data_IF_831444382290
#
_entry.id   IF_831444382290
#
_cell.length_a   1.000
_cell.length_b   1.000
_cell.length_c   1.000
_cell.angle_alpha   90.00
_cell.angle_beta   90.00
_cell.angle_gamma   90.00
#
_symmetry.space_group_name_H-M   'P 1'
#
loop_
_entity.id
_entity.type
_entity.pdbx_description
1 polymer ?
#
# COMPACT_ATOMS: atom_id res chain seq x y z
N UNK A 1 11.51 -0.55 24.56
CA UNK A 1 10.38 -1.30 23.85
C UNK A 1 10.33 -3.33 23.79
N UNK A 2 9.05 -3.97 24.33
CA UNK A 2 9.58 -5.23 23.75
C UNK A 2 9.76 -5.32 22.06
N UNK A 3 10.63 -6.24 22.53
CA UNK A 3 10.72 -6.78 20.98
C UNK A 3 9.44 -7.61 19.82
N UNK A 4 8.72 -8.09 20.36
CA UNK A 4 7.63 -8.68 20.12
C UNK A 4 6.55 -7.60 19.89
N UNK A 5 6.21 -6.54 20.36
CA UNK A 5 5.65 -5.84 20.04
C UNK A 5 6.36 -4.82 18.92
N UNK A 6 7.26 -4.86 18.46
CA UNK A 6 8.13 -4.33 17.51
C UNK A 6 7.42 -5.22 16.64
N UNK A 7 8.10 -5.71 16.68
CA UNK A 7 7.57 -6.74 15.27
C UNK A 7 6.19 -7.21 15.07
N UNK A 8 5.62 -6.88 16.26
CA UNK A 8 3.85 -6.76 15.63
C UNK A 8 3.57 -5.12 14.78
N UNK A 9 4.12 -3.89 15.35
CA UNK A 9 3.90 -3.36 14.72
C UNK A 9 4.27 -2.51 13.41
N UNK A 10 5.48 -3.32 12.98
CA UNK A 10 6.03 -2.57 12.26
C UNK A 10 6.05 -3.54 10.54
N UNK A 11 5.81 -4.86 10.90
CA UNK A 11 5.63 -5.42 9.71
C UNK A 11 4.22 -5.55 9.22
N UNK A 12 3.64 -5.04 7.98
CA UNK A 12 2.86 -4.39 7.48
C UNK A 12 2.38 -5.45 6.19
N UNK A 13 3.42 -6.74 6.08
CA UNK A 13 2.93 -7.49 4.54
C UNK A 13 2.11 -8.26 4.52
N UNK A 14 1.24 -8.99 4.18
CA UNK A 14 0.17 -9.93 3.88
C UNK A 14 -0.12 -10.96 5.26
N UNK A 15 -1.58 -11.06 5.81
CA UNK A 15 -1.38 -11.99 6.94
C UNK A 15 -0.81 -11.38 8.27
N UNK A 16 0.18 -10.44 8.43
CA UNK A 16 0.43 -9.66 9.54
C UNK A 16 -0.36 -8.81 10.14
N UNK A 17 -0.44 -8.73 12.43
CA UNK A 17 -1.04 -7.78 11.84
C UNK A 17 -1.38 -6.70 11.79
N UNK A 18 -0.46 -6.01 11.43
CA UNK A 18 -0.59 -4.75 11.19
C UNK A 18 -0.77 -4.14 9.32
N UNK A 19 -0.48 -5.70 8.77
CA UNK A 19 -1.00 -5.47 7.62
C UNK A 19 -2.14 -5.60 7.28
N UNK A 20 -3.09 -6.39 8.07
CA UNK A 20 -4.35 -6.67 8.38
C UNK A 20 -5.29 -5.65 8.39
N UNK A 21 -4.65 -4.76 9.56
CA UNK A 21 -5.36 -3.82 10.49
C UNK A 21 -5.21 -2.25 9.05
N UNK A 22 -4.36 -2.26 8.36
CA UNK A 22 -4.19 -1.36 7.45
C UNK A 22 -5.20 -1.52 6.39
N UNK A 23 -5.26 -2.60 5.92
CA UNK A 23 -6.39 -2.93 4.78
C UNK A 23 -7.82 -2.54 5.06
N UNK A 24 -8.03 -2.35 6.44
CA UNK A 24 -9.54 -1.69 7.04
C UNK A 24 -9.07 -0.49 6.62
N UNK A 25 -8.70 0.33 6.18
CA UNK A 25 -8.98 1.55 5.64
C UNK A 25 -7.84 2.06 4.70
N UNK A 26 -8.21 3.11 3.58
CA UNK A 26 -8.24 3.73 2.50
C UNK A 26 -6.67 4.63 2.80
N UNK A 27 -6.08 4.28 1.70
CA UNK A 27 -4.69 4.62 1.62
C UNK A 27 -4.34 5.40 0.54
N UNK A 28 -4.19 6.51 0.22
CA UNK A 28 -3.70 7.35 -0.58
C UNK A 28 -1.98 7.01 -1.45
N UNK A 29 -2.11 6.79 -2.51
CA UNK A 29 -1.29 5.80 -2.91
C UNK A 29 -0.46 6.43 -4.51
N UNK A 30 -1.05 7.37 -4.73
CA UNK A 30 -0.51 8.22 -5.89
C UNK A 30 -1.33 9.61 -6.22
N UNK A 31 -0.54 10.35 -6.90
CA UNK A 31 -1.52 12.48 -7.24
C UNK A 31 -2.15 11.67 -8.56
N UNK A 32 -3.21 12.64 -8.60
CA UNK A 32 -4.02 12.40 -10.00
C UNK A 32 -3.48 12.95 -10.96
N UNK A 33 -2.32 14.05 -11.39
CA UNK A 33 -1.47 13.41 -11.44
C UNK A 33 -0.38 13.19 -12.55
N UNK A 34 0.01 12.03 -11.54
CA UNK A 34 0.94 10.79 -12.14
C UNK A 34 -0.03 10.15 -12.83
N UNK A 35 -1.40 10.37 -12.79
CA UNK A 35 -2.07 9.21 -13.88
C UNK A 35 -2.94 10.29 -14.78
N UNK A 36 -2.54 11.18 -15.44
CA UNK A 36 -3.09 12.48 -15.64
C UNK A 36 -4.26 11.93 -17.24
N UNK A 37 -3.95 10.54 -17.96
CA UNK A 37 -4.43 10.70 -19.18
C UNK A 37 -5.22 9.79 -19.21
N UNK A 38 -6.89 9.51 -19.38
CA UNK A 38 -7.32 8.54 -19.91
C UNK A 38 -6.47 7.51 -21.08
N UNK A 39 -6.67 6.13 -20.82
CA UNK A 39 -5.90 5.34 -21.56
C UNK A 39 -4.32 5.81 -21.66
N UNK A 40 -3.56 6.21 -20.74
CA UNK A 40 -2.38 6.63 -20.90
C UNK A 40 -1.90 5.82 -20.53
N UNK A 41 -0.38 5.54 -20.53
CA UNK A 41 0.74 4.60 -20.02
C UNK A 41 0.17 4.10 -18.19
N UNK A 42 0.12 2.96 -17.51
CA UNK A 42 -0.28 2.39 -16.71
C UNK A 42 0.99 3.31 -15.18
N UNK A 43 0.65 3.51 -14.03
CA UNK A 43 1.79 3.47 -13.05
C UNK A 43 1.79 2.11 -11.91
N UNK A 44 3.04 2.03 -12.06
CA UNK A 44 3.58 1.03 -11.26
C UNK A 44 3.58 1.59 -9.55
N UNK A 45 2.55 1.37 -9.02
CA UNK A 45 2.47 1.20 -7.03
C UNK A 45 2.78 0.04 -6.79
N UNK A 46 3.57 0.24 -5.26
CA UNK A 46 3.57 -0.48 -3.97
C UNK A 46 3.12 -0.14 -2.85
N UNK A 47 2.29 -0.93 -2.52
CA UNK A 47 1.73 -0.61 -1.18
C UNK A 47 1.24 -2.30 -0.59
N UNK A 48 1.60 -2.00 1.00
CA UNK A 48 1.27 -3.33 1.59
C UNK A 48 2.33 -4.26 0.95
N UNK A 49 3.20 -4.26 0.36
CA UNK A 49 3.94 -5.67 0.28
C UNK A 49 3.47 -5.86 -1.11
N UNK A 50 2.09 -5.51 -1.82
CA UNK A 50 1.54 -5.86 -2.77
C UNK A 50 1.99 -4.43 -3.91
N UNK A 51 2.03 -5.00 -5.51
CA UNK A 51 3.06 -4.60 -6.78
C UNK A 51 1.27 -4.80 -7.18
N UNK A 52 0.90 -3.19 -7.75
CA UNK A 52 -0.36 -2.54 -8.44
C UNK A 52 -0.27 -2.05 -9.65
N UNK A 53 -1.26 -1.88 -10.30
CA UNK A 53 -0.83 -1.27 -11.36
C UNK A 53 -2.09 -0.10 -11.50
N UNK A 54 -2.40 0.91 -11.96
CA UNK A 54 -3.33 2.57 -11.71
C UNK A 54 -3.21 2.83 -13.04
N UNK A 55 -4.86 2.55 -13.66
CA UNK A 55 -4.98 3.88 -14.47
C UNK A 55 -5.98 4.64 -14.41
N UNK A 56 -6.11 5.53 -15.39
CA UNK A 56 -7.19 5.92 -15.88
C UNK A 56 -8.40 6.40 -16.73
#
# INVERSE_FOLDING_TARGET
>A
MKKEMAETLVRAGPGTPMGNLMRRYWVPILLSSEVAEPDGPPVRAQILSEKLLAFR
#
